data_IF_026058684775
#
_entry.id   IF_026058684775
#
_cell.length_a   1.000
_cell.length_b   1.000
_cell.length_c   1.000
_cell.angle_alpha   90.00
_cell.angle_beta   90.00
_cell.angle_gamma   90.00
#
_symmetry.space_group_name_H-M   'P 1'
#
loop_
_entity.id
_entity.type
_entity.pdbx_description
1 polymer ?
#
# COMPACT_ATOMS: atom_id res chain seq x y z
N UNK A 1 -4.32 -0.82 -21.62
CA UNK A 1 -3.36 0.29 -20.91
C UNK A 1 -4.16 1.55 -20.55
N UNK A 2 -4.09 1.70 -19.08
CA UNK A 2 -4.90 2.94 -18.71
C UNK A 2 -3.31 3.52 -18.29
N UNK A 3 -3.23 4.27 -19.15
CA UNK A 3 -1.78 5.46 -18.50
C UNK A 3 -2.65 6.41 -17.01
N UNK A 4 -2.45 5.63 -16.01
CA UNK A 4 -2.26 6.03 -15.12
C UNK A 4 -1.33 7.32 -14.52
N UNK A 5 -2.03 8.59 -15.26
CA UNK A 5 -1.20 10.26 -14.98
C UNK A 5 -0.98 10.23 -13.47
N UNK A 6 0.07 10.40 -12.90
CA UNK A 6 0.71 11.14 -11.74
C UNK A 6 -0.13 11.71 -11.07
N UNK A 7 -1.41 11.62 -10.60
CA UNK A 7 -2.75 12.27 -9.75
C UNK A 7 -1.51 12.26 -8.68
N UNK A 8 -0.84 13.62 -8.36
CA UNK A 8 -0.56 14.39 -7.47
C UNK A 8 -1.44 15.68 -6.54
N UNK A 9 -2.62 15.69 -7.35
CA UNK A 9 -3.66 16.09 -6.40
C UNK A 9 -3.29 15.70 -4.80
N UNK A 10 -3.54 16.55 -4.16
CA UNK A 10 -3.88 16.62 -2.82
C UNK A 10 -5.05 15.65 -2.86
N UNK A 11 -5.67 14.74 -1.85
CA UNK A 11 -6.46 13.71 -1.84
C UNK A 11 -7.68 15.12 -1.30
N UNK A 12 -7.16 15.72 -0.13
CA UNK A 12 -8.18 16.83 -0.43
C UNK A 12 -8.88 17.73 -1.08
N UNK A 13 -7.97 17.71 -2.52
CA UNK A 13 -8.34 18.49 -3.19
C UNK A 13 -9.80 17.69 -4.16
N UNK A 14 -9.58 16.28 -4.49
CA UNK A 14 -10.16 15.28 -4.87
C UNK A 14 -11.71 15.52 -4.29
N UNK A 15 -11.71 15.11 -2.92
CA UNK A 15 -12.53 14.90 -1.99
C UNK A 15 -13.81 16.21 -1.65
N UNK A 16 -12.97 17.80 -1.99
CA UNK A 16 -13.78 19.11 -1.65
C UNK A 16 -14.58 19.63 -3.13
N UNK A 17 -14.60 19.27 -4.24
CA UNK A 17 -15.19 19.77 -4.96
C UNK A 17 -16.66 18.71 -4.77
N UNK A 18 -17.20 19.44 -3.74
CA UNK A 18 -18.90 19.08 -3.66
C UNK A 18 -19.83 19.27 -4.75
N UNK A 19 -19.62 19.69 -6.07
CA UNK A 19 -20.34 19.54 -7.28
C UNK A 19 -20.05 17.80 -8.19
N UNK A 20 -19.46 17.41 -7.26
CA UNK A 20 -19.13 16.09 -8.51
C UNK A 20 -19.86 15.14 -7.17
N UNK A 21 -20.04 15.22 -6.12
CA UNK A 21 -19.86 14.49 -5.07
C UNK A 21 -21.74 14.01 -4.82
N UNK A 22 -22.12 12.99 -5.04
CA UNK A 22 -23.54 12.33 -4.78
C UNK A 22 -23.71 11.93 -3.48
N UNK A 23 -22.83 11.76 -2.62
CA UNK A 23 -23.09 10.78 -1.16
C UNK A 23 -21.92 11.61 -0.24
N UNK A 24 -22.58 12.29 0.97
CA UNK A 24 -22.11 12.54 2.45
C UNK A 24 -21.92 10.99 2.96
N UNK A 25 -20.54 11.08 3.53
CA UNK A 25 -20.47 10.26 4.75
C UNK A 25 -20.14 11.23 5.69
N UNK A 26 -20.59 10.56 6.97
CA UNK A 26 -20.45 10.62 8.32
C UNK A 26 -19.98 9.59 9.00
N UNK A 27 -18.56 9.33 9.38
CA UNK A 27 -17.76 8.82 10.08
C UNK A 27 -17.83 9.03 11.37
N UNK A 28 -18.14 8.28 12.34
CA UNK A 28 -18.34 8.21 13.45
C UNK A 28 -17.48 7.54 14.40
N UNK A 29 -15.91 7.71 14.28
CA UNK A 29 -15.15 7.00 14.78
C UNK A 29 -15.36 6.85 16.12
N UNK A 30 -15.21 5.67 16.71
CA UNK A 30 -15.20 5.72 18.47
C UNK A 30 -13.72 5.73 18.56
N UNK A 31 -13.23 6.79 19.19
CA UNK A 31 -11.93 6.86 19.67
C UNK A 31 -11.87 5.82 21.09
N UNK A 32 -12.13 4.68 20.86
CA UNK A 32 -11.49 3.42 21.92
C UNK A 32 -10.23 3.53 22.08
N UNK A 33 -9.65 4.31 22.66
CA UNK A 33 -8.07 4.28 22.86
C UNK A 33 -7.79 2.63 22.89
N UNK A 34 -6.97 2.32 21.87
CA UNK A 34 -6.58 0.57 22.20
C UNK A 34 -6.15 0.77 23.66
N UNK A 35 -6.94 0.20 23.96
CA UNK A 35 -6.92 -0.88 25.48
C UNK A 35 -5.48 -1.48 25.62
N UNK A 36 -4.60 -0.63 26.19
CA UNK A 36 -3.17 -1.32 26.21
C UNK A 36 -3.46 -3.08 26.46
N UNK A 37 -2.63 -3.96 25.58
CA UNK A 37 -2.25 -4.82 25.65
C UNK A 37 -2.26 -4.80 26.84
N UNK A 38 -3.43 -5.65 28.02
CA UNK A 38 -2.11 -5.73 29.14
C UNK A 38 -1.31 -7.65 28.87
N UNK A 39 -0.17 -6.64 29.03
CA UNK A 39 0.68 -7.89 28.58
C UNK A 39 1.06 -8.64 30.28
N UNK A 40 0.29 -9.88 30.64
CA UNK A 40 0.11 -10.22 31.48
C UNK A 40 1.44 -11.34 31.25
N UNK A 41 2.30 -11.03 32.35
CA UNK A 41 3.37 -11.03 32.74
C UNK A 41 3.82 -12.63 32.49
N UNK A 42 4.68 -13.50 30.76
CA UNK A 42 4.54 -14.32 30.77
C UNK A 42 5.47 -15.32 31.46
N UNK A 43 5.55 -15.19 32.99
CA UNK A 43 6.38 -15.86 34.35
C UNK A 43 6.18 -17.03 34.93
N UNK A 44 4.72 -16.94 34.89
CA UNK A 44 4.28 -18.01 35.88
C UNK A 44 3.37 -19.16 35.26
N UNK A 45 3.09 -19.77 33.93
CA UNK A 45 2.71 -20.69 33.66
C UNK A 45 3.35 -21.85 32.88
N UNK A 46 4.80 -22.19 33.61
CA UNK A 46 5.54 -23.72 33.18
C UNK A 46 5.33 -24.71 34.11
N UNK A 47 4.39 -24.77 34.14
CA UNK A 47 4.36 -26.08 34.36
C UNK A 47 4.35 -27.17 34.15
N UNK A 48 5.59 -28.17 34.40
CA UNK A 48 6.02 -29.11 33.62
C UNK A 48 5.02 -29.81 32.82
N UNK A 49 4.85 -29.86 31.24
CA UNK A 49 4.71 -31.04 30.50
C UNK A 49 5.93 -31.41 30.16
N UNK A 50 5.18 -33.24 30.34
CA UNK A 50 6.16 -34.18 29.98
C UNK A 50 6.60 -34.57 28.54
N UNK A 51 7.94 -34.34 28.87
CA UNK A 51 8.90 -34.61 27.53
C UNK A 51 8.58 -35.59 26.51
N UNK A 52 7.51 -35.89 26.56
CA UNK A 52 6.88 -37.29 25.39
C UNK A 52 6.00 -36.81 24.72
N UNK A 53 5.13 -35.81 25.51
CA UNK A 53 4.57 -35.00 24.35
C UNK A 53 4.96 -34.38 23.31
N UNK A 54 6.25 -33.36 23.84
CA UNK A 54 7.01 -32.20 22.79
C UNK A 54 7.39 -33.13 21.69
N UNK A 55 7.83 -34.40 22.06
CA UNK A 55 8.59 -35.05 20.69
C UNK A 55 7.21 -35.68 19.38
N UNK A 56 6.14 -35.77 19.75
CA UNK A 56 5.14 -36.12 19.24
C UNK A 56 4.35 -34.82 18.49
N UNK A 57 4.56 -33.67 19.44
CA UNK A 57 4.14 -32.36 18.60
C UNK A 57 5.34 -32.17 17.71
N UNK A 58 6.30 -32.50 18.05
CA UNK A 58 7.73 -31.40 17.01
C UNK A 58 7.30 -32.66 15.32
N UNK A 59 7.20 -34.06 15.89
CA UNK A 59 6.83 -35.09 14.58
C UNK A 59 5.73 -34.82 13.56
N UNK A 60 4.29 -34.13 14.28
CA UNK A 60 3.17 -33.46 14.17
C UNK A 60 3.77 -32.13 13.18
N UNK A 61 4.65 -31.52 13.44
CA UNK A 61 4.30 -30.16 12.97
C UNK A 61 5.88 -30.24 11.74
N UNK A 62 6.47 -31.41 12.01
CA UNK A 62 7.31 -31.85 10.90
C UNK A 62 6.59 -31.90 9.75
N UNK A 63 5.35 -33.05 10.13
CA UNK A 63 4.50 -33.32 8.71
C UNK A 63 3.23 -32.62 7.78
N UNK A 64 3.11 -31.54 8.89
CA UNK A 64 2.18 -31.01 8.35
C UNK A 64 3.16 -29.94 7.66
N UNK A 65 4.64 -29.57 7.83
CA UNK A 65 5.34 -28.47 7.09
C UNK A 65 5.37 -29.42 5.86
N UNK A 66 5.93 -30.37 6.07
CA UNK A 66 5.68 -31.07 4.31
C UNK A 66 4.67 -31.15 3.76
N UNK A 67 3.45 -31.38 4.12
CA UNK A 67 2.28 -31.18 3.22
C UNK A 67 2.13 -29.91 2.65
N UNK A 68 2.10 -28.66 3.58
CA UNK A 68 2.23 -27.22 3.41
C UNK A 68 3.13 -27.37 2.11
N UNK A 69 4.61 -27.31 2.36
CA UNK A 69 5.36 -27.58 1.11
C UNK A 69 5.16 -28.61 0.11
N UNK A 70 4.22 -29.02 -0.27
CA UNK A 70 4.08 -30.29 -1.41
C UNK A 70 2.88 -28.91 -1.68
N UNK A 71 1.47 -28.59 -1.27
CA UNK A 71 0.71 -28.00 -1.98
C UNK A 71 1.66 -26.84 -2.50
N UNK A 72 2.46 -26.07 -1.70
CA UNK A 72 2.88 -24.72 -2.20
C UNK A 72 3.93 -24.65 -3.91
N UNK A 73 4.39 -26.18 -4.06
CA UNK A 73 4.58 -26.71 -5.43
C UNK A 73 3.91 -26.93 -6.19
N UNK A 74 2.36 -27.66 -5.94
CA UNK A 74 1.81 -27.55 -6.40
C UNK A 74 0.79 -26.34 -7.59
N UNK A 75 0.77 -25.42 -6.58
CA UNK A 75 0.36 -24.22 -6.82
C UNK A 75 1.19 -23.41 -7.87
N UNK A 76 2.52 -23.41 -7.37
CA UNK A 76 3.77 -23.38 -8.18
C UNK A 76 3.82 -23.41 -9.91
N UNK A 77 3.01 -24.89 -9.95
CA UNK A 77 2.85 -25.43 -10.99
C UNK A 77 2.11 -25.12 -12.10
N UNK A 78 0.86 -25.12 -10.90
CA UNK A 78 -0.87 -24.65 -11.80
C UNK A 78 -0.70 -22.98 -12.65
N UNK A 79 0.05 -22.12 -11.29
CA UNK A 79 0.31 -20.47 -12.14
C UNK A 79 1.27 -20.63 -13.17
N UNK A 80 2.23 -21.50 -13.22
CA UNK A 80 3.45 -21.30 -14.58
C UNK A 80 2.46 -21.87 -15.86
N UNK A 81 1.43 -22.79 -15.65
CA UNK A 81 0.59 -23.16 -16.78
C UNK A 81 -1.02 -22.26 -17.05
N UNK A 82 -1.25 -21.26 -16.19
CA UNK A 82 -1.80 -20.32 -16.61
C UNK A 82 -0.98 -19.00 -17.17
N UNK A 83 -0.38 -19.11 -16.62
CA UNK A 83 0.66 -17.95 -16.84
C UNK A 83 1.20 -18.11 -18.68
N UNK A 84 1.19 -19.05 -19.21
CA UNK A 84 1.85 -19.55 -20.16
C UNK A 84 0.44 -19.61 -21.35
N UNK A 85 -0.58 -19.89 -21.13
CA UNK A 85 -1.63 -19.80 -21.62
C UNK A 85 -2.71 -18.42 -21.72
N UNK A 86 -2.03 -17.86 -20.65
CA UNK A 86 -2.86 -16.29 -20.97
C UNK A 86 -1.81 -15.37 -22.02
N UNK A 87 -0.55 -15.76 -21.58
CA UNK A 87 0.44 -15.21 -22.85
C UNK A 87 0.58 -15.28 -24.43
N UNK A 88 -0.08 -16.60 -24.57
CA UNK A 88 -0.64 -17.14 -25.72
C UNK A 88 -1.71 -16.44 -25.91
N UNK A 89 -2.62 -16.40 -25.17
CA UNK A 89 -4.26 -15.37 -25.76
C UNK A 89 -3.80 -13.83 -25.98
N UNK A 90 -2.96 -13.15 -25.19
CA UNK A 90 -2.26 -12.36 -25.46
C UNK A 90 -1.83 -11.66 -26.67
N UNK A 91 -1.26 -12.39 -27.28
CA UNK A 91 -0.38 -12.57 -28.61
C UNK A 91 -1.38 -12.43 -29.49
N UNK A 92 -2.34 -13.39 -29.52
CA UNK A 92 -3.21 -13.69 -30.87
C UNK A 92 -4.57 -12.15 -30.44
N UNK A 93 -4.63 -11.44 -29.52
CA UNK A 93 -5.55 -10.40 -29.32
C UNK A 93 -4.71 -9.32 -29.95
N UNK A 94 -3.38 -8.90 -29.70
CA UNK A 94 -2.31 -8.05 -30.02
C UNK A 94 -2.36 -7.83 -31.85
N UNK A 95 -2.65 -9.27 -32.13
CA UNK A 95 -2.50 -9.37 -34.13
C UNK A 95 -3.95 -8.85 -34.61
N UNK A 96 -4.85 -9.19 -33.90
CA UNK A 96 -6.11 -8.51 -34.26
C UNK A 96 -6.28 -7.12 -33.98
N UNK A 97 -5.88 -6.87 -32.84
CA UNK A 97 -6.27 -5.52 -33.35
C UNK A 97 -5.24 -4.21 -34.05
N UNK A 98 -4.07 -5.07 -34.59
CA UNK A 98 -3.38 -4.39 -35.53
C UNK A 98 -3.38 -4.46 -36.99
N UNK A 99 -4.28 -5.21 -36.95
CA UNK A 99 -5.67 -5.74 -38.47
C UNK A 99 -6.70 -4.57 -38.68
N UNK A 100 -7.49 -4.30 -37.46
CA UNK A 100 -8.31 -3.35 -37.70
C UNK A 100 -7.96 -1.82 -37.50
N UNK A 101 -6.79 -1.50 -37.05
CA UNK A 101 -6.11 0.13 -36.84
C UNK A 101 -5.71 0.26 -38.40
N UNK A 102 -5.68 -0.47 -39.36
CA UNK A 102 -5.23 -0.54 -40.85
C UNK A 102 -6.37 -0.10 -41.31
N UNK A 103 -7.89 -0.88 -41.00
CA UNK A 103 -8.75 -0.39 -41.78
C UNK A 103 -9.74 0.52 -41.59
N UNK A 104 -9.47 1.21 -40.36
CA UNK A 104 -9.99 2.67 -39.86
C UNK A 104 -9.66 4.14 -40.36
N UNK A 105 -7.88 3.77 -40.27
CA UNK A 105 -7.36 5.07 -41.27
C UNK A 105 -7.61 5.25 -42.91
N UNK A 106 -8.20 4.03 -43.03
CA UNK A 106 -8.83 4.35 -44.42
C UNK A 106 -9.84 4.77 -44.19
N UNK A 107 -10.78 4.93 -43.61
CA UNK A 107 -11.99 5.86 -43.52
C UNK A 107 -12.27 6.96 -43.02
N UNK A 108 -11.39 7.49 -41.87
CA UNK A 108 -11.09 8.79 -41.13
C UNK A 108 -10.57 9.70 -42.77
N UNK A 109 -10.17 9.43 -43.43
CA UNK A 109 -9.26 10.23 -44.70
C UNK A 109 -10.47 11.27 -45.39
N UNK A 110 -11.70 11.07 -45.42
CA UNK A 110 -12.66 10.58 -46.73
C UNK A 110 -13.81 11.90 -45.77
N UNK A 111 -13.64 11.67 -44.67
CA UNK A 111 -14.66 13.13 -43.29
C UNK A 111 -14.49 13.79 -43.63
N UNK A 112 -13.06 14.23 -43.24
CA UNK A 112 -12.56 16.02 -43.19
C UNK A 112 -12.49 16.76 -43.80
N UNK A 113 -12.90 16.58 -45.04
CA UNK A 113 -13.09 17.43 -46.42
C UNK A 113 -14.75 18.12 -46.16
N UNK A 114 -15.61 18.01 -45.68
CA UNK A 114 -16.72 18.09 -45.60
C UNK A 114 -17.49 19.48 -44.82
N UNK A 115 -16.58 19.28 -43.67
CA UNK A 115 -17.10 19.88 -42.93
C UNK A 115 -16.31 21.72 -42.16
N UNK A 116 -15.76 21.78 -43.43
CA UNK A 116 -14.57 23.03 -43.36
C UNK A 116 -15.44 24.45 -43.84
N UNK A 117 -16.55 23.92 -44.26
CA UNK A 117 -17.76 24.78 -45.12
C UNK A 117 -19.10 25.63 -44.31
N UNK A 118 -19.30 24.44 -43.31
CA UNK A 118 -20.32 25.26 -42.67
C UNK A 118 -20.12 26.23 -41.18
N UNK A 119 -19.06 26.49 -40.88
CA UNK A 119 -18.36 27.49 -39.65
C UNK A 119 -18.08 28.80 -39.85
N UNK A 120 -18.42 29.25 -41.62
CA UNK A 120 -18.00 31.16 -41.94
C UNK A 120 -19.21 31.91 -41.89
N UNK A 121 -20.99 31.59 -41.66
CA UNK A 121 -21.76 32.12 -41.58
C UNK A 121 -22.32 32.07 -40.14
N UNK A 122 -22.12 32.33 -39.08
CA UNK A 122 -22.91 32.36 -37.93
C UNK A 122 -22.14 33.39 -36.87
N UNK A 123 -21.43 34.14 -37.84
CA UNK A 123 -20.90 35.31 -36.55
C UNK A 123 -21.69 36.69 -37.32
N UNK A 124 -22.79 37.47 -37.16
CA UNK A 124 -22.73 39.20 -37.19
C UNK A 124 -24.42 38.88 -36.88
N UNK A 125 -24.58 39.76 -35.94
CA UNK A 125 -26.19 40.69 -35.68
C UNK A 125 -26.09 40.13 -34.38
N UNK A 126 -25.98 41.25 -33.39
CA UNK A 126 -26.84 42.18 -32.41
C UNK A 126 -25.90 42.28 -31.57
N UNK A 127 -25.66 43.78 -31.82
CA UNK A 127 -25.71 44.64 -30.73
C UNK A 127 -26.62 45.90 -30.74
N UNK A 128 -26.76 46.57 -29.64
CA UNK A 128 -27.79 47.58 -29.31
C UNK A 128 -29.15 46.82 -29.25
N UNK A 129 -29.65 47.17 -27.87
CA UNK A 129 -31.16 47.46 -27.19
C UNK A 129 -30.71 47.34 -25.45
N UNK A 130 -31.03 48.76 -25.42
CA UNK A 130 -31.40 48.76 -23.72
C UNK A 130 -30.22 49.30 -22.63
N UNK A 131 -29.96 50.50 -22.96
CA UNK A 131 -29.86 51.57 -21.49
C UNK A 131 -31.39 51.94 -20.63
N UNK A 132 -31.91 51.46 -20.04
CA UNK A 132 -32.71 51.87 -18.83
C UNK A 132 -33.54 50.87 -17.95
N UNK A 133 -32.75 49.98 -17.43
CA UNK A 133 -33.55 48.93 -16.39
C UNK A 133 -32.25 48.55 -15.07
N UNK A 134 -31.49 49.74 -14.81
CA UNK A 134 -30.22 49.40 -14.31
C UNK A 134 -30.44 49.71 -12.66
N UNK A 135 -31.18 50.25 -11.94
CA UNK A 135 -31.49 50.87 -10.70
C UNK A 135 -32.90 49.88 -10.19
N UNK A 136 -33.58 49.29 -10.51
CA UNK A 136 -34.47 48.15 -10.49
C UNK A 136 -33.73 46.74 -10.43
N UNK A 137 -33.00 46.52 -11.36
CA UNK A 137 -32.00 45.47 -10.98
C UNK A 137 -31.03 45.47 -9.89
N UNK A 138 -30.22 46.68 -9.34
CA UNK A 138 -29.58 46.78 -7.95
C UNK A 138 -30.06 46.13 -7.11
N UNK A 139 -31.44 46.78 -6.83
CA UNK A 139 -32.04 46.49 -5.48
C UNK A 139 -32.29 44.90 -5.31
N UNK A 140 -32.92 44.46 -6.32
CA UNK A 140 -33.29 43.24 -6.39
C UNK A 140 -31.89 42.08 -6.18
N UNK A 141 -30.73 42.15 -6.77
CA UNK A 141 -30.08 41.74 -6.74
C UNK A 141 -29.14 41.62 -5.03
N UNK A 142 -29.66 43.01 -4.46
CA UNK A 142 -28.96 43.12 -3.09
C UNK A 142 -29.79 42.38 -2.17
N UNK A 143 -31.35 42.13 -2.11
CA UNK A 143 -32.03 41.25 -1.37
C UNK A 143 -31.92 39.92 -1.63
N UNK A 144 -31.40 39.67 -3.08
CA UNK A 144 -30.94 38.05 -3.14
C UNK A 144 -30.15 37.48 -2.08
N UNK A 145 -28.76 38.95 -2.63
CA UNK A 145 -27.61 38.59 -1.51
C UNK A 145 -27.59 38.69 0.11
N UNK A 146 -28.69 39.04 0.53
CA UNK A 146 -29.09 39.33 1.94
C UNK A 146 -29.91 38.07 2.57
N UNK A 147 -30.58 37.94 1.52
CA UNK A 147 -31.19 36.43 1.81
C UNK A 147 -30.39 35.38 1.91
N UNK A 148 -29.73 34.87 0.59
CA UNK A 148 -28.53 33.77 0.52
C UNK A 148 -27.40 34.49 1.69
N UNK A 149 -26.93 35.73 2.27
CA UNK A 149 -25.77 35.29 3.77
C UNK A 149 -27.27 34.99 4.91
N UNK A 150 -28.64 35.38 4.98
CA UNK A 150 -29.18 34.87 6.20
C UNK A 150 -29.30 33.24 5.71
N UNK A 151 -29.34 32.39 4.64
CA UNK A 151 -29.42 31.37 4.74
C UNK A 151 -28.06 30.77 5.24
N UNK A 152 -27.15 31.36 4.71
CA UNK A 152 -25.65 30.99 4.96
C UNK A 152 -25.60 31.02 6.51
N UNK A 153 -25.74 32.08 6.94
CA UNK A 153 -26.22 32.26 8.64
C UNK A 153 -26.45 31.06 9.07
N UNK A 154 -27.72 30.50 9.00
CA UNK A 154 -28.60 29.63 9.27
C UNK A 154 -27.77 27.88 9.51
N UNK A 155 -27.48 27.81 8.03
CA UNK A 155 -26.18 26.82 8.01
C UNK A 155 -25.63 26.36 8.80
N UNK A 156 -24.41 27.62 9.06
CA UNK A 156 -23.43 27.40 9.66
C UNK A 156 -23.91 27.35 11.15
N UNK A 157 -25.38 27.54 11.67
CA UNK A 157 -25.77 26.87 13.13
C UNK A 157 -26.09 25.55 13.61
N UNK A 158 -26.49 25.03 12.24
CA UNK A 158 -26.32 23.73 12.40
C UNK A 158 -25.79 22.82 12.01
N UNK A 159 -24.47 23.00 12.02
CA UNK A 159 -23.18 22.48 11.78
C UNK A 159 -22.83 21.82 13.21
N UNK A 160 -22.96 22.07 14.26
CA UNK A 160 -22.13 21.82 15.60
C UNK A 160 -21.69 20.59 15.79
N UNK A 161 -20.72 20.18 14.60
CA UNK A 161 -20.50 18.79 14.84
C UNK A 161 -19.81 18.61 15.94
N UNK A 162 -20.01 17.00 15.99
CA UNK A 162 -19.78 16.55 17.50
C UNK A 162 -18.17 16.48 16.82
N UNK A 163 -17.41 16.93 18.90
CA UNK A 163 -15.76 16.27 18.29
C UNK A 163 -15.68 15.03 18.34
N UNK A 164 -15.25 14.16 16.94
CA UNK A 164 -14.88 13.09 16.77
C UNK A 164 -15.71 12.75 15.27
N UNK A 165 -16.77 14.05 15.11
CA UNK A 165 -17.34 13.29 13.51
C UNK A 165 -16.66 13.49 12.15
N UNK A 166 -15.81 12.86 11.03
CA UNK A 166 -15.55 13.00 9.87
C UNK A 166 -16.85 12.85 8.81
N UNK A 167 -16.58 14.13 8.02
CA UNK A 167 -17.50 14.17 6.91
C UNK A 167 -16.41 14.24 5.86
N UNK A 168 -17.44 13.14 4.79
CA UNK A 168 -16.30 12.85 3.96
C UNK A 168 -17.57 12.81 2.41
N UNK A 169 -17.08 13.47 1.11
CA UNK A 169 -17.96 13.93 0.39
C UNK A 169 -17.62 12.69 -1.29
N UNK A 170 -18.01 12.21 -1.61
CA UNK A 170 -17.78 11.37 -2.89
C UNK A 170 -18.67 10.63 -3.51
N UNK A 171 -18.20 10.08 -5.00
CA UNK A 171 -19.05 9.52 -6.13
C UNK A 171 -19.95 8.38 -5.98
N UNK A 172 -20.75 8.18 -5.95
CA UNK A 172 -21.82 6.50 -5.77
C UNK A 172 -21.18 6.15 -7.32
N UNK A 173 -20.59 6.39 -8.22
CA UNK A 173 -20.39 5.73 -9.12
C UNK A 173 -18.83 4.63 -9.06
N UNK A 174 -18.01 5.55 -8.53
CA UNK A 174 -16.44 5.23 -8.23
C UNK A 174 -16.83 3.81 -6.86
N UNK A 175 -17.09 4.10 -6.23
CA UNK A 175 -17.41 3.16 -4.49
C UNK A 175 -18.51 1.80 -4.83
N UNK A 176 -19.20 1.82 -6.10
CA UNK A 176 -20.04 1.04 -6.42
C UNK A 176 -18.50 -0.18 -7.67
N UNK A 177 -18.45 0.49 -8.03
CA UNK A 177 -16.89 0.04 -9.07
C UNK A 177 -16.22 -0.92 -8.33
N UNK A 178 -15.82 -0.48 -7.27
CA UNK A 178 -14.92 -0.94 -5.94
C UNK A 178 -15.47 -1.68 -5.05
N UNK A 179 -16.13 -2.19 -4.88
CA UNK A 179 -17.24 -2.68 -3.54
C UNK A 179 -18.42 -3.06 -4.02
N UNK A 180 -19.05 -4.46 -3.63
CA UNK A 180 -20.23 -5.27 -3.87
C UNK A 180 -21.20 -4.52 -2.79
N UNK A 181 -20.49 -4.50 -1.68
CA UNK A 181 -21.44 -4.04 -0.51
C UNK A 181 -21.82 -2.53 -0.98
N UNK A 182 -21.03 -1.51 -1.54
CA UNK A 182 -21.55 -0.23 -1.90
C UNK A 182 -22.77 -0.20 -3.22
N UNK A 183 -22.53 -1.33 -4.33
CA UNK A 183 -23.37 -1.69 -5.25
C UNK A 183 -24.67 -1.85 -4.47
N UNK A 184 -24.67 -3.12 -3.79
CA UNK A 184 -25.92 -2.97 -2.95
C UNK A 184 -26.75 -1.77 -2.02
N UNK A 185 -25.78 -1.31 -1.51
CA UNK A 185 -26.41 -0.14 -0.64
C UNK A 185 -26.74 0.69 -1.57
N UNK A 186 -26.71 0.85 -2.74
CA UNK A 186 -27.06 2.30 -3.42
C UNK A 186 -28.34 1.89 -4.73
N UNK A 187 -27.75 0.38 -4.68
CA UNK A 187 -28.85 0.11 -6.43
C UNK A 187 -29.85 -0.97 -6.06
N UNK A 188 -30.03 -1.38 -4.41
CA UNK A 188 -31.31 -2.21 -3.74
C UNK A 188 -32.34 -1.68 -4.09
N UNK A 189 -33.15 -1.75 -4.97
CA UNK A 189 -34.58 -1.57 -4.97
C UNK A 189 -35.63 -1.65 -3.47
N UNK A 190 -35.15 -2.55 -2.55
CA UNK A 190 -36.07 -2.49 -1.75
C UNK A 190 -35.64 -1.09 -0.70
N UNK A 191 -34.20 -1.05 -0.78
CA UNK A 191 -33.40 0.27 0.04
C UNK A 191 -34.37 1.45 -0.51
N UNK A 192 -34.14 1.97 -1.92
CA UNK A 192 -35.56 2.24 -2.87
C UNK A 192 -36.30 3.62 -2.27
N UNK A 193 -37.74 2.46 -1.27
CA UNK A 193 -38.69 2.97 -0.77
C UNK A 193 -38.64 3.76 0.11
N UNK A 194 -37.89 3.36 1.08
CA UNK A 194 -38.16 3.22 2.64
C UNK A 194 -37.15 4.79 2.71
N UNK A 195 -35.98 5.29 2.67
CA UNK A 195 -35.49 6.28 2.90
C UNK A 195 -35.66 7.35 1.94
N UNK A 196 -35.91 8.94 2.69
CA UNK A 196 -35.20 10.28 2.24
C UNK A 196 -33.94 10.59 2.15
N UNK A 197 -33.01 9.45 2.31
CA UNK A 197 -31.69 10.34 3.10
C UNK A 197 -31.04 8.94 2.04
N UNK A 198 -30.81 9.31 1.04
CA UNK A 198 -30.26 8.28 0.22
C UNK A 198 -28.59 9.10 -0.13
N UNK A 199 -28.10 10.66 0.63
CA UNK A 199 -27.33 11.47 0.25
C UNK A 199 -26.45 11.15 1.31
N UNK A 200 -26.94 10.40 2.50
CA UNK A 200 -26.22 10.37 3.94
C UNK A 200 -26.29 8.87 4.50
N UNK A 201 -24.41 8.42 4.51
CA UNK A 201 -24.09 7.14 4.54
C UNK A 201 -23.62 7.55 6.20
N UNK A 202 -24.13 7.05 7.31
CA UNK A 202 -22.88 7.17 8.54
C UNK A 202 -22.27 5.47 8.76
N UNK A 203 -20.89 5.43 9.36
CA UNK A 203 -20.11 4.48 9.31
C UNK A 203 -19.47 4.71 10.84
N UNK A 204 -20.33 4.00 11.76
CA UNK A 204 -19.71 4.16 12.97
C UNK A 204 -18.65 2.65 13.31
N UNK A 205 -18.48 2.16 13.05
CA UNK A 205 -17.66 0.87 13.27
C UNK A 205 -15.66 1.22 13.15
N UNK A 206 -15.31 2.21 12.40
CA UNK A 206 -14.30 2.66 11.83
C UNK A 206 -13.46 3.89 11.87
N UNK A 207 -12.26 4.27 12.44
CA UNK A 207 -12.10 5.63 12.41
C UNK A 207 -11.87 6.06 11.00
N UNK A 208 -11.62 7.21 11.35
CA UNK A 208 -12.18 8.35 9.54
C UNK A 208 -10.35 8.17 9.07
N UNK A 209 -9.32 8.07 9.59
CA UNK A 209 -8.11 7.47 9.16
C UNK A 209 -8.22 6.48 8.14
N UNK A 210 -8.33 5.23 9.10
CA UNK A 210 -9.05 3.97 8.12
C UNK A 210 -9.71 4.45 6.73
N UNK A 211 -11.00 4.83 6.99
CA UNK A 211 -11.79 4.77 5.70
C UNK A 211 -11.01 6.23 5.19
N UNK A 212 -10.71 7.33 5.13
CA UNK A 212 -9.68 7.73 3.96
C UNK A 212 -8.67 6.48 3.15
N UNK A 213 -8.26 5.97 4.26
CA UNK A 213 -7.22 4.98 2.82
C UNK A 213 -8.27 4.08 2.33
N UNK A 214 -9.45 3.68 2.26
CA UNK A 214 -10.56 2.89 1.78
C UNK A 214 -10.83 3.87 0.27
N UNK A 215 -10.77 5.25 0.77
CA UNK A 215 -11.40 6.02 -0.13
C UNK A 215 -10.34 7.00 -1.06
N UNK A 216 -9.20 6.70 -0.68
CA UNK A 216 -7.49 6.55 -1.30
C UNK A 216 -7.39 5.44 -2.31
N UNK A 217 -7.54 4.27 -1.71
CA UNK A 217 -7.93 2.95 -2.81
C UNK A 217 -8.71 2.76 -3.69
N UNK A 218 -10.16 3.11 -3.67
CA UNK A 218 -11.23 3.39 -4.38
C UNK A 218 -10.75 4.24 -5.74
N UNK A 219 -10.19 5.34 -5.11
CA UNK A 219 -9.51 6.21 -6.16
C UNK A 219 -8.62 6.12 -7.27
N UNK A 220 -7.80 5.63 -6.55
CA UNK A 220 -5.91 5.46 -6.85
C UNK A 220 -5.60 3.96 -7.55
N UNK A 221 -6.35 3.20 -6.64
CA UNK A 221 -6.03 1.56 -6.40
C UNK A 221 -4.52 1.34 -5.96
N UNK A 222 -4.21 2.37 -4.82
CA UNK A 222 -3.23 2.07 -4.04
C UNK A 222 -3.71 2.93 -2.88
N UNK A 223 -2.60 2.27 -1.92
CA UNK A 223 -3.18 2.62 -0.33
C UNK A 223 -1.63 2.60 0.42
N UNK A 224 -1.59 3.21 1.33
CA UNK A 224 -0.57 3.87 2.58
C UNK A 224 -0.82 2.50 3.42
N UNK A 225 -0.05 1.44 3.25
CA UNK A 225 -0.31 0.43 4.81
C UNK A 225 1.47 0.42 5.20
N UNK A 226 1.11 0.61 6.75
CA UNK A 226 2.04 0.45 8.21
C UNK A 226 1.50 -0.61 8.76
N UNK A 227 2.48 -0.87 9.35
CA UNK A 227 2.78 -2.24 10.13
C UNK A 227 1.41 -1.50 11.61
N UNK A 228 1.01 -0.47 12.07
CA UNK A 228 0.23 0.12 12.83
C UNK A 228 -1.04 -0.07 12.20
N UNK A 229 -2.05 0.23 11.37
CA UNK A 229 -2.91 0.04 10.72
C UNK A 229 -3.09 -0.99 9.42
N UNK A 230 -2.15 -1.67 9.46
CA UNK A 230 -2.53 -2.42 8.55
C UNK A 230 -3.71 -4.06 7.91
N UNK A 231 -4.26 -3.65 9.96
CA UNK A 231 -4.92 -5.04 10.00
C UNK A 231 -6.27 -4.15 10.29
N UNK A 232 -6.64 -3.16 10.59
CA UNK A 232 -7.84 -2.21 10.73
C UNK A 232 -8.02 -2.08 9.48
N UNK A 233 -7.30 -1.84 8.33
CA UNK A 233 -7.40 -1.40 6.87
C UNK A 233 -7.76 -3.26 6.37
N UNK A 234 -7.39 -3.99 6.51
CA UNK A 234 -8.09 -5.26 5.63
C UNK A 234 -9.37 -5.41 6.75
N UNK A 235 -9.53 -5.60 7.52
CA UNK A 235 -10.95 -5.64 8.52
C UNK A 235 -12.30 -4.61 7.96
N UNK A 236 -11.72 -3.41 7.71
CA UNK A 236 -12.54 -2.45 7.00
C UNK A 236 -12.82 -2.93 5.61
N UNK A 237 -11.15 -3.42 4.69
CA UNK A 237 -11.76 -3.92 3.21
C UNK A 237 -12.46 -4.81 3.58
N UNK A 238 -12.52 -6.17 4.09
CA UNK A 238 -13.46 -7.27 4.24
C UNK A 238 -15.03 -6.77 4.63
N UNK A 239 -14.93 -6.37 5.47
CA UNK A 239 -16.43 -5.79 6.21
C UNK A 239 -16.88 -5.14 4.71
N UNK A 240 -16.50 -4.12 4.05
CA UNK A 240 -16.86 -3.05 2.66
C UNK A 240 -17.18 -3.79 1.65
N UNK A 241 -16.17 -5.69 1.72
CA UNK A 241 -16.04 -5.98 -0.02
C UNK A 241 -15.03 -5.41 -0.93
N UNK A 242 -14.38 -4.75 -0.58
CA UNK A 242 -13.16 -4.52 -1.28
C UNK A 242 -12.16 -5.56 -1.45
N UNK A 243 -12.38 -6.59 -2.08
CA UNK A 243 -11.60 -7.81 -1.84
C UNK A 243 -9.96 -7.20 -3.10
N UNK A 244 -9.94 -6.36 -3.59
CA UNK A 244 -8.19 -5.64 -4.24
C UNK A 244 -7.55 -5.46 -2.81
N UNK A 245 -7.99 -4.39 -2.09
CA UNK A 245 -7.26 -4.02 -1.02
C UNK A 245 -7.47 -5.08 -0.06
N UNK A 246 -8.18 -6.10 0.22
CA UNK A 246 -8.17 -7.12 1.28
C UNK A 246 -6.77 -7.94 0.79
N UNK A 247 -6.83 -8.18 -0.41
CA UNK A 247 -5.82 -8.86 -1.57
C UNK A 247 -4.20 -8.14 -1.06
N UNK A 248 -4.14 -6.97 -1.06
CA UNK A 248 -3.05 -5.91 -1.13
C UNK A 248 -2.93 -5.72 0.19
N UNK A 249 -3.57 -6.20 1.69
CA UNK A 249 -3.32 -5.96 2.20
C UNK A 249 -3.10 -7.37 3.25
N UNK A 250 -3.16 -8.23 3.02
CA UNK A 250 -2.62 -9.98 2.73
C UNK A 250 -1.07 -10.06 2.31
N UNK A 251 -0.97 -9.92 1.16
CA UNK A 251 0.20 -9.71 0.59
C UNK A 251 1.47 -8.88 1.02
N UNK A 252 1.12 -7.48 1.28
CA UNK A 252 2.15 -6.67 2.01
C UNK A 252 2.43 -7.21 3.83
N UNK A 253 1.46 -7.22 4.52
CA UNK A 253 1.88 -8.68 5.70
C UNK A 253 3.50 -9.56 5.42
N UNK A 254 2.56 -10.59 4.18
CA UNK A 254 3.49 -11.71 4.05
C UNK A 254 5.13 -10.96 3.52
N UNK A 255 4.91 -9.84 2.35
CA UNK A 255 6.52 -9.55 1.87
C UNK A 255 7.18 -8.48 3.37
N UNK A 256 6.42 -7.87 4.82
CA UNK A 256 6.81 -7.56 5.79
C UNK A 256 7.72 -8.42 6.45
N UNK A 257 7.05 -9.58 6.66
CA UNK A 257 7.54 -10.61 7.90
C UNK A 257 8.52 -11.04 7.01
N UNK A 258 9.06 -11.31 5.42
CA UNK A 258 9.95 -11.67 4.98
C UNK A 258 10.69 -10.85 5.25
N UNK A 259 11.01 -9.84 5.17
CA UNK A 259 11.79 -8.42 5.25
C UNK A 259 12.20 -8.52 6.55
N UNK A 260 11.77 -8.70 7.63
CA UNK A 260 11.88 -8.98 9.02
C UNK A 260 12.88 -10.09 9.36
N UNK A 261 11.87 -11.23 8.38
CA UNK A 261 13.07 -12.90 8.79
C UNK A 261 14.37 -12.32 8.09
N UNK A 262 14.72 -11.85 6.95
CA UNK A 262 15.89 -11.56 6.38
C UNK A 262 16.88 -10.48 7.07
N UNK A 263 16.29 -9.60 7.76
CA UNK A 263 16.72 -8.67 8.44
C UNK A 263 17.54 -9.65 9.96
N UNK A 264 16.86 -10.66 10.68
CA UNK A 264 17.19 -11.38 11.37
C UNK A 264 18.53 -12.29 10.78
N UNK A 265 18.10 -12.96 9.68
CA UNK A 265 19.26 -13.73 9.11
C UNK A 265 20.86 -13.22 8.70
N UNK A 266 20.41 -11.78 8.65
CA UNK A 266 21.87 -11.25 8.32
C UNK A 266 22.42 -10.70 9.26
N UNK A 267 21.54 -10.47 10.88
CA UNK A 267 21.79 -9.85 12.31
C UNK A 267 22.86 -11.63 12.86
N UNK A 268 22.50 -12.45 12.54
CA UNK A 268 23.05 -13.90 12.94
C UNK A 268 24.77 -14.17 12.69
N UNK A 269 24.55 -13.93 11.03
CA UNK A 269 25.56 -13.89 10.30
C UNK A 269 26.97 -12.47 10.29
N UNK A 270 26.60 -11.82 11.07
CA UNK A 270 27.61 -10.48 11.37
C UNK A 270 28.07 -11.23 12.76
N UNK A 271 27.19 -11.49 14.10
CA UNK A 271 27.86 -11.82 15.40
C UNK A 271 28.90 -13.42 15.07
N UNK A 272 28.55 -14.36 14.06
CA UNK A 272 29.61 -15.36 13.71
C UNK A 272 30.47 -14.68 12.99
N UNK A 273 30.83 -13.71 12.24
CA UNK A 273 32.35 -13.34 11.93
C UNK A 273 33.08 -12.80 12.85
N UNK A 274 32.89 -12.17 13.80
CA UNK A 274 33.67 -11.71 15.14
C UNK A 274 34.20 -12.20 16.04
N UNK A 275 33.49 -13.47 15.89
CA UNK A 275 34.03 -15.19 17.39
C UNK A 275 34.74 -15.82 16.72
N UNK A 276 35.30 -16.09 15.45
CA UNK A 276 35.94 -16.49 14.33
C UNK A 276 37.37 -15.68 14.31
N UNK A 277 37.54 -14.67 15.07
CA UNK A 277 38.79 -13.82 15.05
C UNK A 277 39.95 -14.06 15.91
N UNK A 278 38.93 -14.85 17.22
CA UNK A 278 39.77 -14.49 18.55
C UNK A 278 39.99 -15.96 18.80
N UNK A 279 40.33 -16.99 18.51
CA UNK A 279 40.98 -18.43 18.88
C UNK A 279 41.91 -18.67 17.72
N UNK A 280 42.91 -18.03 16.53
CA UNK A 280 43.44 -18.25 16.54
C UNK A 280 45.12 -18.04 16.37
N UNK A 281 45.14 -17.91 17.48
CA UNK A 281 46.28 -17.46 18.73
C UNK A 281 47.22 -18.63 19.58
N UNK A 282 46.68 -19.60 19.30
CA UNK A 282 47.11 -20.93 20.34
C UNK A 282 48.27 -21.94 19.15
N UNK A 283 49.61 -21.08 18.99
CA UNK A 283 50.28 -21.77 18.36
C UNK A 283 50.82 -22.85 19.31
N UNK A 284 50.55 -24.42 18.83
CA UNK A 284 51.39 -25.25 19.08
C UNK A 284 52.54 -25.31 18.43
N UNK A 285 53.58 -24.57 18.58
CA UNK A 285 54.94 -24.43 18.27
C UNK A 285 55.75 -26.06 19.06
N UNK A 286 55.49 -26.86 18.43
CA UNK A 286 56.29 -27.89 18.10
C UNK A 286 58.13 -27.45 18.41
N UNK A 287 58.52 -27.05 19.31
CA UNK A 287 59.87 -26.88 19.12
C UNK A 287 60.36 -27.91 19.58
N UNK A 288 61.06 -28.86 18.63
CA UNK A 288 61.85 -30.10 19.14
C UNK A 288 63.15 -29.30 19.37
N UNK A 289 63.18 -28.84 20.53
CA UNK A 289 64.53 -28.42 22.03
C UNK A 289 65.27 -29.50 22.37
N UNK A 290 65.81 -30.52 21.68
CA UNK A 290 66.70 -30.80 22.43
C UNK A 290 67.65 -30.14 23.14
N UNK A 291 67.34 -29.75 24.29
CA UNK A 291 67.68 -28.83 25.12
C UNK A 291 67.98 -29.59 26.54
N UNK A 292 69.43 -30.12 26.74
CA UNK A 292 69.69 -30.86 27.84
C UNK A 292 70.27 -29.63 28.77
N UNK A 293 69.44 -28.58 29.69
CA UNK A 293 69.80 -27.48 30.69
C UNK A 293 69.52 -27.75 32.19
N UNK A 294 70.43 -27.95 32.78
CA UNK A 294 70.46 -28.32 34.21
C UNK A 294 70.73 -26.80 34.84
N UNK A 295 69.77 -25.83 34.98
CA UNK A 295 69.99 -24.61 35.39
C UNK A 295 68.72 -24.15 36.77
N UNK A 296 69.00 -23.84 38.01
CA UNK A 296 68.10 -24.20 38.85
C UNK A 296 68.34 -21.96 38.94
N UNK A 297 67.40 -21.32 38.75
CA UNK A 297 67.27 -19.90 38.41
C UNK A 297 66.35 -19.42 39.44
N UNK A 298 66.31 -19.40 40.58
CA UNK A 298 65.33 -18.35 41.03
C UNK A 298 65.41 -16.92 40.60
N UNK A 299 64.56 -16.04 39.48
CA UNK A 299 64.50 -15.48 39.78
C UNK A 299 63.26 -14.16 39.35
N UNK A 300 62.32 -13.64 40.00
CA UNK A 300 61.36 -12.82 39.44
C UNK A 300 61.89 -12.02 38.74
N UNK A 301 60.89 -12.19 37.16
CA UNK A 301 61.36 -11.49 36.45
C UNK A 301 59.94 -10.86 35.59
N UNK A 302 59.77 -8.92 35.91
CA UNK A 302 58.82 -8.77 35.25
C UNK A 302 59.18 -8.32 34.13
N UNK A 303 58.74 -8.91 32.61
CA UNK A 303 58.96 -8.63 31.11
C UNK A 303 57.61 -8.51 30.33
N UNK A 304 57.48 -6.94 30.51
CA UNK A 304 57.09 -6.23 29.65
C UNK A 304 57.25 -6.21 28.17
N UNK A 305 56.87 -7.45 27.57
CA UNK A 305 56.60 -7.58 26.09
C UNK A 305 55.80 -6.39 25.20
N UNK A 306 56.21 -5.79 24.57
CA UNK A 306 55.80 -4.95 23.31
C UNK A 306 56.39 -5.21 22.23
N UNK A 307 55.13 -6.36 21.76
CA UNK A 307 55.25 -6.71 20.38
C UNK A 307 54.45 -6.15 18.63
N UNK A 308 55.55 -5.36 18.21
CA UNK A 308 55.02 -4.59 17.48
C UNK A 308 55.30 -5.38 15.67
N UNK A 309 53.80 -5.99 15.63
CA UNK A 309 53.85 -6.95 14.21
C UNK A 309 53.40 -5.81 13.34
N UNK A 310 54.35 -5.51 12.26
CA UNK A 310 54.27 -4.92 10.86
C UNK A 310 53.89 -5.99 10.31
N UNK A 311 52.54 -6.00 9.95
CA UNK A 311 51.97 -7.38 8.84
C UNK A 311 51.81 -6.33 7.02
N UNK A 312 52.74 -6.63 6.38
CA UNK A 312 52.82 -5.74 4.79
C UNK A 312 51.83 -6.59 4.09
N UNK A 313 50.81 -6.52 4.20
CA UNK A 313 49.87 -7.37 3.15
C UNK A 313 49.63 -6.44 1.85
N UNK A 314 50.61 -6.92 0.95
CA UNK A 314 50.20 -6.49 -0.67
C UNK A 314 49.50 -7.55 -1.12
N UNK A 315 48.05 -7.16 -1.08
CA UNK A 315 47.20 -7.62 -2.46
C UNK A 315 47.00 -6.66 -3.86
N UNK A 316 47.95 -7.08 -4.79
CA UNK A 316 47.45 -7.15 -6.24
C UNK A 316 46.35 -7.61 -6.68
N UNK A 317 45.43 -7.04 -7.53
CA UNK A 317 44.13 -8.12 -7.86
C UNK A 317 43.19 -7.24 -9.01
N UNK A 318 43.86 -7.74 -9.58
CA UNK A 318 43.57 -7.42 -11.30
C UNK A 318 42.17 -6.68 -11.52
N UNK A 319 42.40 -5.55 -12.59
CA UNK A 319 41.87 -5.27 -13.78
C UNK A 319 40.62 -6.61 -14.28
N UNK A 320 39.34 -5.77 -14.47
CA UNK A 320 38.18 -6.62 -15.17
C UNK A 320 37.83 -5.33 -16.65
N UNK A 321 38.19 -5.43 -17.44
CA UNK A 321 37.59 -4.71 -18.69
C UNK A 321 36.39 -4.94 -19.56
N UNK A 322 35.63 -4.19 -19.84
CA UNK A 322 34.75 -4.69 -21.17
C UNK A 322 33.67 -5.44 -20.70
N UNK A 323 32.23 -5.55 -21.30
CA UNK A 323 31.43 -4.41 -22.17
C UNK A 323 30.38 -5.44 -22.93
N UNK A 324 29.27 -4.50 -23.20
CA UNK A 324 28.42 -4.99 -24.60
C UNK A 324 27.35 -4.02 -24.59
N UNK A 325 27.60 -2.47 -25.13
CA UNK A 325 26.29 -2.06 -25.93
C UNK A 325 25.79 -2.73 -26.79
N UNK A 326 24.29 -2.99 -27.27
CA UNK A 326 23.66 -3.56 -28.11
C UNK A 326 22.66 -2.27 -28.61
N UNK A 327 22.43 -2.51 -29.71
CA UNK A 327 21.84 -1.01 -30.13
C UNK A 327 20.03 -2.04 -30.36
#
# INVERSE_FOLDING_TARGET
MFVIRNMTHSLKEMFNDSKIADVKFIVRGKLESPKEPKYENPNEADQYQPEEEKDLQKEKEIKKEKEIKKEEKEDENENEKENEKENEKENEKENEKENEKENEKEKVGKNLQSNKEQEQNQVKVNEDVNLNENDTKKEQIQEKKAKKEKKRKKDKKKSRFEEGESVFYCNKVILHNCSNYWKEQFYNENWRKEKQHYHEVVIDKFEAKIFIILLQYAYTHSASLTLDNWEMVRDAAKHFQINGLVKLAESWVLIEKNRINNEKLNASKNQTKNSKNKNSGKGTGKGKGKGRGRGRGKNKGKGKGKGRGRGRGKKKGKKKKSGKKRK
#
